data_IF_236143653497
#
_entry.id   IF_236143653497
#
_cell.length_a   1.000
_cell.length_b   1.000
_cell.length_c   1.000
_cell.angle_alpha   90.00
_cell.angle_beta   90.00
_cell.angle_gamma   90.00
#
_symmetry.space_group_name_H-M   'P 1'
#
loop_
_entity.id
_entity.type
_entity.pdbx_description
1 polymer ?
#
# COMPACT_ATOMS: atom_id res chain seq x y z
N UNK A 1 -5.64 28.09 4.90
CA UNK A 1 -4.85 27.66 5.64
C UNK A 1 -4.79 25.85 5.68
N UNK A 2 -3.96 25.19 5.84
CA UNK A 2 -4.02 23.96 6.10
C UNK A 2 -3.08 23.38 7.53
N UNK A 3 -3.57 23.27 8.85
CA UNK A 3 -2.04 23.02 10.10
C UNK A 3 -1.91 24.18 10.21
N UNK A 4 -2.07 25.29 10.10
CA UNK A 4 -1.69 26.50 10.64
C UNK A 4 -0.75 27.10 9.10
N UNK A 5 -0.45 26.38 7.84
CA UNK A 5 0.08 26.55 6.99
C UNK A 5 -0.79 27.49 5.66
N UNK A 6 -0.19 28.19 5.09
CA UNK A 6 -1.17 29.46 4.03
C UNK A 6 -0.28 28.44 3.02
N UNK A 7 -1.57 28.00 2.24
CA UNK A 7 -1.95 26.83 0.80
C UNK A 7 -2.36 27.89 -0.32
N UNK A 8 -1.86 27.15 -1.43
CA UNK A 8 -2.32 27.60 -2.54
C UNK A 8 -3.30 26.51 -3.01
N UNK A 9 -4.23 26.69 -3.47
CA UNK A 9 -5.26 25.47 -3.66
C UNK A 9 -5.21 25.49 -5.29
N UNK A 10 -5.00 23.77 -5.72
CA UNK A 10 -5.33 23.61 -7.34
C UNK A 10 -6.55 23.00 -7.40
N UNK A 11 -7.16 22.70 -8.40
CA UNK A 11 -8.66 22.08 -8.72
C UNK A 11 -8.61 21.85 -10.12
N UNK A 12 -8.83 20.52 -10.17
CA UNK A 12 -8.76 19.84 -11.25
C UNK A 12 -9.43 18.56 -11.52
N UNK A 13 -9.59 17.98 -12.56
CA UNK A 13 -10.00 16.80 -13.10
C UNK A 13 -9.15 15.30 -12.33
N UNK A 14 -9.95 14.35 -12.14
CA UNK A 14 -8.66 12.56 -12.12
C UNK A 14 -9.07 12.34 -13.20
N UNK A 15 -7.99 11.72 -13.77
CA UNK A 15 -8.00 10.44 -14.40
C UNK A 15 -8.35 9.24 -13.87
N UNK A 16 -9.96 8.69 -14.23
CA UNK A 16 -10.44 7.87 -12.96
C UNK A 16 -10.27 6.38 -13.49
N UNK A 17 -9.41 6.61 -14.78
CA UNK A 17 -9.29 4.64 -14.80
C UNK A 17 -7.72 4.52 -14.23
N UNK A 18 -6.74 5.87 -14.48
CA UNK A 18 -5.37 5.19 -13.50
C UNK A 18 -5.99 5.21 -11.92
N UNK A 19 -6.79 6.28 -11.33
CA UNK A 19 -6.98 5.96 -9.94
C UNK A 19 -7.29 4.82 -9.71
N UNK A 20 -8.45 3.86 -10.72
CA UNK A 20 -8.75 2.65 -10.23
C UNK A 20 -7.80 1.65 -10.27
N UNK A 21 -6.91 1.66 -11.31
CA UNK A 21 -5.86 0.85 -11.17
C UNK A 21 -4.81 0.58 -10.26
N UNK A 22 -4.57 2.33 -10.11
CA UNK A 22 -3.77 2.29 -8.86
C UNK A 22 -4.34 1.64 -7.42
N UNK A 23 -5.67 2.13 -7.03
CA UNK A 23 -6.14 1.23 -5.87
C UNK A 23 -6.04 -0.06 -6.20
N UNK A 24 -6.45 -0.36 -7.70
CA UNK A 24 -6.69 -1.98 -7.49
C UNK A 24 -5.44 -2.92 -7.35
N UNK A 25 -4.34 -2.01 -7.69
CA UNK A 25 -2.67 -2.09 -7.21
C UNK A 25 -2.31 -2.54 -6.10
N UNK A 26 -2.63 -1.72 -4.78
CA UNK A 26 -2.71 -1.45 -3.71
C UNK A 26 -3.56 -2.45 -3.11
N UNK A 27 -4.56 -3.10 -3.74
CA UNK A 27 -5.57 -4.38 -2.99
C UNK A 27 -4.77 -5.22 -2.86
N UNK A 28 -4.35 -5.35 -3.84
CA UNK A 28 -3.57 -6.76 -4.60
C UNK A 28 -2.42 -7.12 -3.85
N UNK A 29 -1.69 -5.79 -3.39
CA UNK A 29 -0.47 -6.30 -2.31
C UNK A 29 -0.84 -6.64 -0.95
N UNK A 30 -2.53 -6.77 -0.64
CA UNK A 30 -2.39 -7.30 0.73
C UNK A 30 -3.68 -8.70 0.21
N UNK A 31 -3.43 -9.68 1.72
CA UNK A 31 -3.96 -10.79 1.57
C UNK A 31 -5.53 -10.73 1.59
N UNK A 32 -6.25 -9.81 1.50
CA UNK A 32 -8.08 -9.52 1.30
C UNK A 32 -8.07 -8.80 0.29
N UNK A 33 -7.56 -8.37 0.21
CA UNK A 33 -8.04 -7.16 -1.55
C UNK A 33 -7.72 -7.82 -2.81
N UNK A 34 -6.83 -8.95 -3.30
CA UNK A 34 -6.69 -9.38 -3.97
C UNK A 34 -7.78 -9.57 -5.25
N UNK A 35 -8.06 -9.29 -6.12
CA UNK A 35 -8.80 -9.17 -7.42
C UNK A 35 -10.49 -8.46 -6.73
N UNK A 36 -10.55 -7.96 -5.81
CA UNK A 36 -12.04 -7.29 -5.90
C UNK A 36 -12.02 -6.28 -6.55
N UNK A 37 -11.21 -6.00 -7.31
CA UNK A 37 -10.97 -4.61 -8.23
C UNK A 37 -10.73 -5.02 -9.90
N UNK A 38 -11.19 -5.41 -10.21
CA UNK A 38 -11.70 -6.88 -11.30
C UNK A 38 -11.17 -5.67 -12.73
N UNK A 39 -10.22 -5.77 -13.60
CA UNK A 39 -10.17 -4.86 -15.01
C UNK A 39 -11.47 -4.51 -15.63
N UNK A 40 -12.55 -5.81 -15.33
CA UNK A 40 -13.61 -5.11 -15.97
C UNK A 40 -14.76 -4.41 -15.44
N UNK A 41 -14.63 -4.69 -13.61
CA UNK A 41 -15.27 -3.92 -12.80
C UNK A 41 -14.83 -2.41 -13.12
N UNK A 42 -13.47 -2.46 -13.10
CA UNK A 42 -12.48 -0.75 -13.23
C UNK A 42 -13.68 -0.38 -14.14
N UNK A 43 -13.14 -1.13 -15.18
CA UNK A 43 -13.56 0.03 -16.86
C UNK A 43 -15.33 -0.14 -16.76
N UNK A 44 -15.85 -0.58 -16.40
CA UNK A 44 -17.40 -0.44 -15.80
C UNK A 44 -17.74 1.08 -15.04
N UNK A 45 -17.40 0.83 -14.08
CA UNK A 45 -17.17 1.90 -13.26
C UNK A 45 -16.28 3.89 -13.84
N UNK A 46 -15.10 3.10 -14.54
CA UNK A 46 -14.92 4.39 -15.55
C UNK A 46 -16.00 4.70 -16.93
N UNK A 47 -16.65 4.19 -17.11
CA UNK A 47 -17.64 4.36 -18.02
C UNK A 47 -18.91 4.86 -17.36
N UNK A 48 -19.24 4.70 -16.05
CA UNK A 48 -20.32 5.27 -15.17
C UNK A 48 -19.99 6.85 -14.62
N UNK A 49 -18.78 7.03 -14.63
CA UNK A 49 -18.47 8.30 -14.15
C UNK A 49 -19.25 9.52 -14.73
N UNK A 50 -19.70 10.79 -13.87
CA UNK A 50 -20.36 11.50 -13.63
C UNK A 50 -19.73 12.88 -13.80
N UNK A 51 -18.78 12.74 -12.71
CA UNK A 51 -18.44 13.85 -11.88
C UNK A 51 -16.76 13.18 -11.27
N UNK A 52 -15.67 14.13 -11.83
CA UNK A 52 -14.40 13.56 -10.98
C UNK A 52 -13.93 15.06 -10.69
N UNK A 53 -13.36 15.27 -9.63
CA UNK A 53 -12.91 15.99 -9.21
C UNK A 53 -11.91 16.02 -8.21
N UNK A 54 -10.51 16.19 -8.20
CA UNK A 54 -9.44 16.46 -7.67
C UNK A 54 -9.16 17.97 -6.81
N UNK A 55 -9.00 17.98 -5.41
CA UNK A 55 -8.53 19.39 -5.36
C UNK A 55 -6.68 19.32 -4.44
N UNK A 56 -5.93 19.85 -4.89
CA UNK A 56 -4.51 19.78 -3.68
C UNK A 56 -4.13 21.21 -3.60
N UNK A 57 -3.67 21.10 -1.96
CA UNK A 57 -3.40 22.34 -1.11
C UNK A 57 -1.92 21.80 -0.88
N UNK A 58 -0.68 22.87 -1.63
CA UNK A 58 0.43 23.09 -1.27
C UNK A 58 0.53 23.88 -0.64
N UNK A 59 2.03 24.19 -0.08
CA UNK A 59 2.15 25.32 0.97
C UNK A 59 2.39 26.34 0.10
N UNK A 60 2.01 27.47 0.12
CA UNK A 60 2.34 28.81 -0.50
C UNK A 60 3.79 29.13 -0.95
N UNK A 61 4.85 29.20 0.47
CA UNK A 61 6.11 29.74 0.75
C UNK A 61 6.94 28.60 0.61
N UNK A 62 6.30 26.97 0.49
CA UNK A 62 7.74 25.46 0.19
C UNK A 62 6.84 24.79 -0.53
N UNK A 63 5.75 25.16 -1.48
CA UNK A 63 4.88 24.15 -2.12
C UNK A 63 4.93 22.63 -1.83
N UNK A 64 5.26 22.44 -0.83
CA UNK A 64 4.47 21.01 -0.20
C UNK A 64 3.64 20.79 -0.25
N UNK A 65 2.70 19.59 -0.70
CA UNK A 65 1.71 18.80 -0.18
C UNK A 65 1.43 18.84 1.08
N UNK A 66 0.37 19.61 1.41
CA UNK A 66 -0.43 19.52 2.80
C UNK A 66 -1.77 18.80 2.49
N UNK A 67 -2.56 18.25 1.56
CA UNK A 67 -4.00 18.10 1.59
C UNK A 67 -3.90 17.50 -0.15
N UNK A 68 -4.82 16.08 -0.30
CA UNK A 68 -5.16 16.04 -1.35
C UNK A 68 -6.66 15.38 -1.09
N UNK A 69 -7.44 15.95 -1.88
CA UNK A 69 -8.75 15.34 -2.00
C UNK A 69 -9.28 14.80 -3.55
N UNK A 70 -9.62 13.59 -3.72
CA UNK A 70 -10.03 13.35 -5.11
C UNK A 70 -11.83 13.06 -4.77
N UNK A 71 -12.87 13.45 -5.81
CA UNK A 71 -13.99 13.14 -5.70
C UNK A 71 -14.01 12.17 -6.99
N UNK A 72 -15.03 11.43 -6.80
CA UNK A 72 -16.03 10.52 -8.39
C UNK A 72 -17.06 9.64 -8.09
N UNK A 73 -18.17 10.87 -8.59
CA UNK A 73 -19.32 10.07 -8.72
C UNK A 73 -19.69 9.63 -9.73
N UNK A 74 -20.47 8.20 -9.94
CA UNK A 74 -20.35 7.52 -10.56
C UNK A 74 -22.17 6.87 -10.65
N UNK A 75 -22.94 6.49 -11.72
CA UNK A 75 -23.78 5.71 -11.88
C UNK A 75 -24.10 4.92 -13.08
N UNK A 76 -24.20 4.09 -12.99
CA UNK A 76 -24.30 2.50 -13.98
C UNK A 76 -26.01 2.92 -14.68
N UNK A 77 -26.10 2.96 -15.67
CA UNK A 77 -27.77 2.86 -16.54
C UNK A 77 -27.98 1.64 -16.14
N UNK A 78 -29.62 1.81 -16.26
CA UNK A 78 -30.21 1.01 -15.38
C UNK A 78 -30.36 -0.91 -16.08
N UNK A 79 -29.74 -1.72 -15.63
CA UNK A 79 -29.37 -3.10 -15.57
C UNK A 79 -27.73 -2.94 -16.51
N UNK A 80 -27.06 -2.11 -16.36
CA UNK A 80 -25.77 -2.67 -16.66
C UNK A 80 -25.10 -2.93 -15.38
N UNK A 81 -25.93 -2.51 -14.30
CA UNK A 81 -24.76 -2.22 -12.78
C UNK A 81 -23.85 -3.86 -12.56
N UNK A 82 -22.64 -4.17 -12.60
CA UNK A 82 -21.74 -5.52 -12.14
C UNK A 82 -22.78 -5.72 -11.02
N UNK A 83 -23.13 -4.80 -10.12
CA UNK A 83 -23.49 -5.69 -8.37
C UNK A 83 -25.00 -5.51 -8.50
N UNK A 84 -25.46 -6.52 -8.33
CA UNK A 84 -27.21 -6.52 -7.90
C UNK A 84 -27.56 -5.34 -6.68
N UNK A 85 -28.30 -4.01 -7.27
CA UNK A 85 -28.55 -3.64 -6.53
C UNK A 85 -27.57 -2.22 -6.29
N UNK A 86 -26.76 -2.22 -7.18
CA UNK A 86 -25.81 -0.70 -7.04
C UNK A 86 -26.22 0.06 -8.31
N UNK A 87 -26.77 0.89 -8.10
CA UNK A 87 -26.77 1.53 -9.39
C UNK A 87 -26.08 3.23 -9.45
N UNK A 88 -25.38 3.31 -8.67
CA UNK A 88 -24.18 4.29 -8.50
C UNK A 88 -23.45 4.10 -7.53
N UNK A 89 -22.31 5.24 -7.12
CA UNK A 89 -21.95 5.59 -6.06
C UNK A 89 -21.00 6.59 -6.31
N UNK A 90 -20.16 7.22 -4.67
CA UNK A 90 -19.31 8.17 -4.91
C UNK A 90 -18.18 7.48 -3.76
N UNK A 91 -17.17 7.68 -4.70
CA UNK A 91 -15.92 7.71 -3.69
C UNK A 91 -14.95 8.65 -3.35
N UNK A 92 -15.13 8.83 -2.51
CA UNK A 92 -14.29 10.17 -1.28
C UNK A 92 -12.70 9.81 -0.96
N UNK A 93 -11.46 10.63 -1.66
CA UNK A 93 -10.43 9.96 -1.07
C UNK A 93 -9.44 11.32 -0.49
N UNK A 94 -9.19 11.14 0.55
CA UNK A 94 -8.65 12.16 1.32
C UNK A 94 -7.06 11.92 2.22
N UNK A 95 -6.35 12.32 1.57
CA UNK A 95 -5.04 12.12 2.26
C UNK A 95 -4.35 13.69 2.79
N UNK A 96 -4.12 13.60 3.90
CA UNK A 96 -3.78 14.67 4.75
C UNK A 96 -1.80 14.22 4.96
N UNK A 97 -0.96 15.39 4.63
CA UNK A 97 0.42 15.13 5.54
C UNK A 97 0.26 16.22 6.55
N UNK A 98 0.86 15.54 7.45
CA UNK A 98 0.56 16.64 8.62
C UNK A 98 2.61 16.40 9.08
N UNK A 99 2.73 17.28 9.68
CA UNK A 99 4.22 16.83 9.94
C UNK A 99 5.20 17.02 9.31
N UNK A 100 5.17 16.73 7.97
CA UNK A 100 5.94 16.92 6.72
C UNK A 100 7.68 17.18 7.41
N UNK A 101 8.63 16.66 7.05
CA UNK A 101 9.85 17.33 7.35
C UNK A 101 10.32 16.92 8.99
N UNK A 102 9.11 15.69 9.47
CA UNK A 102 9.41 15.36 10.83
C UNK A 102 10.58 14.49 10.87
N UNK A 103 11.50 14.86 11.86
CA UNK A 103 13.28 14.45 11.95
C UNK A 103 13.24 13.14 12.71
N UNK A 104 11.99 12.68 12.97
CA UNK A 104 11.30 11.56 14.20
C UNK A 104 10.15 11.30 13.82
N UNK A 105 10.10 9.84 13.47
CA UNK A 105 8.47 9.32 14.23
C UNK A 105 8.54 8.06 14.54
N UNK A 106 8.11 7.71 15.60
CA UNK A 106 8.04 6.44 16.56
C UNK A 106 7.47 5.68 16.31
N UNK A 107 7.29 4.46 15.35
CA UNK A 107 7.06 3.24 15.26
C UNK A 107 6.96 2.48 16.60
N UNK A 108 6.02 2.50 17.19
CA UNK A 108 6.03 1.74 18.38
C UNK A 108 5.59 0.44 17.96
N UNK A 109 6.67 -0.58 18.68
CA UNK A 109 6.33 -2.60 18.54
C UNK A 109 4.98 -2.58 18.88
N UNK A 110 4.16 -3.81 17.88
CA UNK A 110 2.84 -4.46 18.45
C UNK A 110 3.67 -4.67 19.89
N UNK A 111 2.53 -4.53 20.96
CA UNK A 111 2.46 -4.97 22.31
C UNK A 111 2.04 -6.37 22.44
N UNK A 112 1.77 -7.55 21.47
CA UNK A 112 1.76 -8.35 20.94
C UNK A 112 2.02 -9.25 19.72
N UNK A 113 3.14 -8.35 19.71
CA UNK A 113 4.26 -9.20 18.66
C UNK A 113 4.11 -10.36 18.50
N UNK A 114 3.84 -11.64 17.43
CA UNK A 114 3.56 -13.14 17.20
C UNK A 114 5.05 -13.13 16.98
N UNK A 115 6.02 -14.23 17.95
CA UNK A 115 6.92 -14.61 17.56
C UNK A 115 7.00 -15.10 15.91
N UNK A 116 8.22 -14.89 14.86
CA UNK A 116 8.22 -15.22 13.48
C UNK A 116 8.42 -16.85 13.62
N UNK A 117 8.47 -17.84 14.46
CA UNK A 117 8.38 -19.20 14.50
C UNK A 117 6.70 -19.69 14.37
N UNK A 118 5.15 -18.98 14.80
CA UNK A 118 4.48 -19.00 14.70
C UNK A 118 3.99 -18.78 13.65
N UNK A 119 4.78 -18.41 12.51
CA UNK A 119 4.61 -17.86 11.07
C UNK A 119 4.42 -19.25 10.02
N UNK A 120 5.06 -19.72 10.23
CA UNK A 120 5.45 -21.40 10.27
C UNK A 120 4.03 -22.43 9.45
N UNK A 121 3.34 -22.31 9.92
CA UNK A 121 2.37 -23.00 10.36
C UNK A 121 0.76 -22.64 9.63
N UNK A 122 0.71 -21.38 9.28
CA UNK A 122 -0.70 -21.20 8.83
C UNK A 122 -0.38 -20.25 7.80
N UNK A 123 -1.23 -20.14 6.93
CA UNK A 123 -1.19 -19.08 5.70
C UNK A 123 -0.23 -18.45 4.68
N UNK A 124 0.88 -19.52 4.13
CA UNK A 124 1.22 -19.10 2.81
C UNK A 124 3.04 -18.38 2.87
N UNK A 125 2.76 -17.91 3.95
CA UNK A 125 4.05 -17.25 4.27
C UNK A 125 5.52 -18.42 3.90
N UNK A 126 5.33 -19.30 3.80
CA UNK A 126 6.21 -20.12 3.77
C UNK A 126 6.51 -19.90 1.88
N UNK A 127 5.49 -20.03 0.69
CA UNK A 127 5.63 -19.42 -0.43
C UNK A 127 6.16 -18.39 -0.74
N UNK A 128 5.84 -17.22 0.08
CA UNK A 128 6.39 -16.16 0.04
C UNK A 128 8.22 -16.11 0.44
N UNK A 129 8.44 -16.53 1.46
CA UNK A 129 10.16 -16.61 1.92
C UNK A 129 10.40 -17.81 0.82
N UNK A 130 9.81 -18.59 0.05
CA UNK A 130 10.52 -19.39 -1.32
C UNK A 130 10.36 -18.40 -2.65
N UNK A 131 9.66 -17.91 -2.67
CA UNK A 131 9.29 -16.73 -3.58
C UNK A 131 10.47 -15.72 -3.70
N UNK A 132 10.90 -15.33 -2.63
CA UNK A 132 12.46 -14.45 -2.21
C UNK A 132 13.51 -15.04 -2.77
N UNK A 133 13.88 -16.34 -2.30
CA UNK A 133 14.41 -17.12 -2.63
C UNK A 133 15.13 -17.28 -4.18
N UNK A 134 14.04 -17.65 -5.30
CA UNK A 134 13.70 -17.82 -6.55
C UNK A 134 14.02 -16.27 -7.31
N UNK A 135 13.69 -15.22 -7.03
CA UNK A 135 14.54 -14.46 -7.40
C UNK A 135 16.42 -13.94 -7.22
N UNK A 136 17.06 -15.07 -6.86
CA UNK A 136 18.61 -14.95 -6.79
C UNK A 136 18.41 -16.46 -7.81
N UNK A 137 17.99 -16.69 -8.37
CA UNK A 137 18.77 -17.83 -9.38
C UNK A 137 19.96 -17.38 -10.07
N UNK A 138 21.12 -18.09 -9.26
CA UNK A 138 22.44 -17.88 -9.34
C UNK A 138 22.90 -18.90 -8.97
N UNK A 139 22.77 -20.06 -8.95
CA UNK A 139 23.72 -22.19 -8.67
C UNK A 139 24.23 -21.33 -7.11
N UNK A 140 23.84 -22.40 -6.18
CA UNK A 140 24.56 -22.96 -5.28
C UNK A 140 23.39 -24.02 -4.62
N UNK A 141 23.78 -25.65 -4.54
CA UNK A 141 23.54 -26.74 -2.90
C UNK A 141 24.16 -25.31 -1.89
N UNK A 142 23.27 -25.29 -0.87
CA UNK A 142 23.73 -24.48 0.62
C UNK A 142 22.53 -23.47 0.89
N UNK A 143 21.58 -23.72 0.20
CA UNK A 143 20.40 -22.85 0.78
C UNK A 143 19.45 -23.52 1.81
N UNK A 144 20.01 -24.14 2.92
CA UNK A 144 19.41 -24.46 4.38
C UNK A 144 20.31 -23.60 4.92
N UNK A 145 21.89 -23.56 5.16
CA UNK A 145 22.36 -22.61 6.19
C UNK A 145 22.33 -20.70 6.43
N UNK A 146 22.19 -20.47 5.59
CA UNK A 146 21.64 -18.79 4.79
C UNK A 146 20.37 -18.25 5.82
N UNK A 147 19.48 -19.51 5.69
CA UNK A 147 17.80 -19.28 6.33
C UNK A 147 18.28 -19.05 7.98
N UNK A 148 18.81 -20.43 8.46
CA UNK A 148 19.43 -20.68 9.38
C UNK A 148 20.00 -19.57 10.10
N UNK A 149 21.13 -19.01 9.44
CA UNK A 149 21.86 -18.21 10.02
C UNK A 149 21.29 -16.69 9.95
N UNK A 150 20.21 -16.59 8.82
CA UNK A 150 19.40 -15.24 9.41
C UNK A 150 18.56 -15.35 10.27
N UNK A 151 17.68 -16.83 10.69
CA UNK A 151 17.04 -16.44 11.92
C UNK A 151 17.50 -16.42 13.14
N UNK A 152 18.48 -16.94 13.20
CA UNK A 152 19.75 -16.82 14.49
C UNK A 152 20.08 -15.37 15.17
N UNK A 153 20.46 -14.72 13.58
CA UNK A 153 20.72 -13.26 13.43
C UNK A 153 19.27 -12.06 14.16
N UNK A 154 18.51 -12.60 13.39
CA UNK A 154 16.78 -11.83 14.12
C UNK A 154 16.66 -12.40 15.43
N UNK A 155 16.87 -13.45 15.73
CA UNK A 155 16.32 -13.88 17.14
C UNK A 155 17.19 -13.50 18.53
N UNK A 156 18.58 -12.75 17.88
CA UNK A 156 19.68 -12.37 18.80
C UNK A 156 19.75 -10.66 18.49
N UNK A 157 19.44 -9.93 17.06
CA UNK A 157 19.39 -8.75 17.39
C UNK A 157 17.88 -8.44 18.28
N UNK A 158 16.78 -8.96 18.12
CA UNK A 158 15.97 -8.69 19.21
C UNK A 158 14.76 -7.47 18.36
N UNK A 159 14.15 -6.72 18.95
CA UNK A 159 13.77 -5.62 18.33
C UNK A 159 14.43 -4.62 17.93
N UNK A 160 15.85 -4.54 18.20
CA UNK A 160 16.83 -3.36 17.62
C UNK A 160 16.94 -3.49 15.90
N UNK A 161 15.72 -2.25 15.39
CA UNK A 161 15.25 -2.33 13.94
C UNK A 161 16.88 -2.24 13.11
N UNK A 162 18.17 -1.52 13.18
CA UNK A 162 19.33 -1.42 12.62
C UNK A 162 20.08 -2.71 12.75
N UNK A 163 19.86 -3.31 13.88
CA UNK A 163 20.86 -4.59 13.83
C UNK A 163 19.56 -5.96 13.04
N UNK A 164 18.39 -5.60 12.92
CA UNK A 164 17.63 -6.67 12.17
C UNK A 164 18.07 -6.22 10.05
N UNK A 165 17.75 -5.13 10.15
CA UNK A 165 18.57 -4.98 8.57
C UNK A 165 19.52 -5.12 8.66
N UNK A 166 20.76 -5.54 9.50
CA UNK A 166 21.86 -6.40 8.98
C UNK A 166 21.66 -7.75 8.72
N UNK A 167 21.00 -8.34 9.45
CA UNK A 167 20.96 -9.64 8.94
C UNK A 167 20.83 -10.02 7.84
N UNK A 168 20.14 -9.47 6.83
CA UNK A 168 19.80 -9.48 5.47
C UNK A 168 20.74 -9.92 5.05
N UNK A 169 22.16 -9.53 4.93
CA UNK A 169 23.60 -10.29 4.30
C UNK A 169 23.88 -11.69 5.03
N UNK A 170 22.85 -12.03 5.71
CA UNK A 170 23.42 -13.63 6.06
C UNK A 170 22.35 -14.42 4.62
N UNK A 171 21.30 -13.87 4.34
CA UNK A 171 21.04 -14.83 2.85
C UNK A 171 21.47 -15.06 2.26
N UNK A 172 23.14 -14.23 1.75
CA UNK A 172 24.00 -14.21 1.11
C UNK A 172 24.47 -15.32 1.06
N UNK A 173 24.99 -16.04 0.03
CA UNK A 173 26.37 -17.08 0.08
C UNK A 173 27.47 -16.33 0.21
#
# INVERSE_FOLDING_TARGET
TIDGVVTDRISGRLDVRRLLADVAALLDSGPKGAGLLTPKLQAQIATAVKSSKVQIWSGADDHVLRQLTGVVDFTFKDGTSPITGLDGGRIDLRLRLDDVNATSFEVTAPKRARPLSELGEDDGIGDLLSGLGATFRGKASGARDGGEAFLRCIKAAGSDAAEVARCSSKLAP
#
